data_IF_067748203912
#
_entry.id   IF_067748203912
#
_cell.length_a   1.000
_cell.length_b   1.000
_cell.length_c   1.000
_cell.angle_alpha   90.00
_cell.angle_beta   90.00
_cell.angle_gamma   90.00
#
_symmetry.space_group_name_H-M   'P 1'
#
loop_
_entity.id
_entity.type
_entity.pdbx_description
1 polymer ?
#
# COMPACT_ATOMS: atom_id res chain seq x y z
N UNK A 1 -2.07 59.69 43.06
CA UNK A 1 -2.14 60.19 41.97
C UNK A 1 -3.03 61.56 41.39
N UNK A 2 -2.29 62.10 40.84
CA UNK A 2 -3.15 62.91 40.20
C UNK A 2 -4.72 62.68 39.25
N UNK A 3 -5.60 63.63 40.09
CA UNK A 3 -7.01 63.04 39.19
C UNK A 3 -6.93 63.43 37.51
N UNK A 4 -6.17 64.29 36.47
CA UNK A 4 -5.79 64.47 35.62
C UNK A 4 -5.43 63.04 35.10
N UNK A 5 -4.37 62.09 35.44
CA UNK A 5 -3.99 60.73 35.35
C UNK A 5 -4.76 59.63 35.24
N UNK A 6 -5.96 60.00 36.33
CA UNK A 6 -6.79 58.80 36.66
C UNK A 6 -8.12 58.88 35.23
N UNK A 7 -8.26 60.30 35.13
CA UNK A 7 -9.13 60.43 34.30
C UNK A 7 -8.79 60.09 32.33
N UNK A 8 -7.52 60.38 32.56
CA UNK A 8 -6.50 59.93 30.94
C UNK A 8 -6.15 58.41 31.66
N UNK A 9 -6.13 57.82 32.10
CA UNK A 9 -6.48 56.50 32.30
C UNK A 9 -7.49 55.47 32.12
N UNK A 10 -8.86 56.02 32.49
CA UNK A 10 -9.97 55.65 32.31
C UNK A 10 -10.32 55.84 30.98
N UNK A 11 -9.92 57.46 29.85
CA UNK A 11 -10.05 57.27 28.67
C UNK A 11 -9.80 56.59 28.13
N UNK A 12 -8.22 55.88 28.37
CA UNK A 12 -7.47 55.19 27.62
C UNK A 12 -8.34 53.50 27.51
N UNK A 13 -8.19 53.04 28.60
CA UNK A 13 -9.26 51.77 28.93
C UNK A 13 -10.28 51.78 27.63
N UNK A 14 -11.27 53.37 28.25
CA UNK A 14 -12.59 52.75 27.06
C UNK A 14 -12.17 52.88 26.10
N UNK A 15 -11.22 53.80 25.20
CA UNK A 15 -10.82 53.32 23.51
C UNK A 15 -10.34 52.10 23.57
N UNK A 16 -9.58 51.42 24.37
CA UNK A 16 -9.11 49.55 24.15
C UNK A 16 -10.25 48.70 23.99
N UNK A 17 -11.40 49.06 24.96
CA UNK A 17 -12.44 48.56 24.62
C UNK A 17 -13.80 48.59 23.62
N UNK A 18 -13.39 49.95 23.18
CA UNK A 18 -14.05 49.96 22.03
C UNK A 18 -13.29 49.61 20.80
N UNK A 19 -11.94 49.82 20.53
CA UNK A 19 -11.16 48.73 19.57
C UNK A 19 -11.19 47.88 19.80
N UNK A 20 -11.62 46.80 20.84
CA UNK A 20 -11.72 45.62 20.61
C UNK A 20 -12.99 45.38 20.51
N UNK A 21 -14.23 45.24 20.45
CA UNK A 21 -15.04 45.74 20.16
C UNK A 21 -15.20 45.61 19.06
N UNK A 22 -14.88 46.62 18.15
CA UNK A 22 -15.16 47.27 16.56
C UNK A 22 -13.82 45.88 15.50
N UNK A 23 -13.23 45.18 16.19
CA UNK A 23 -12.10 44.51 15.81
C UNK A 23 -13.12 43.08 16.12
N UNK A 24 -14.23 42.95 17.15
CA UNK A 24 -14.45 41.63 17.48
C UNK A 24 -16.14 41.55 16.19
N UNK A 25 -16.52 43.14 15.72
CA UNK A 25 -17.57 43.16 14.43
C UNK A 25 -16.77 43.21 13.74
N UNK A 26 -15.92 43.34 13.29
CA UNK A 26 -15.12 43.50 11.41
C UNK A 26 -14.88 42.20 11.68
N UNK A 27 -14.23 41.48 12.14
CA UNK A 27 -14.10 39.53 12.35
C UNK A 27 -15.37 39.08 12.11
N UNK A 28 -16.28 39.28 12.83
CA UNK A 28 -17.98 38.37 12.85
C UNK A 28 -18.37 38.62 11.74
N UNK A 29 -18.05 40.28 10.69
CA UNK A 29 -18.86 40.44 9.73
C UNK A 29 -18.22 39.58 8.72
N UNK A 30 -16.61 39.56 8.55
CA UNK A 30 -15.58 38.50 8.13
C UNK A 30 -15.68 37.53 7.69
N UNK A 31 -16.27 36.44 9.14
CA UNK A 31 -17.25 35.36 8.79
C UNK A 31 -17.80 35.12 8.72
N UNK A 32 -19.10 36.15 9.21
CA UNK A 32 -20.36 35.54 7.95
C UNK A 32 -20.34 35.46 6.75
N UNK A 33 -19.73 36.36 5.91
CA UNK A 33 -18.89 36.68 4.50
C UNK A 33 -18.72 34.90 4.43
N UNK A 34 -17.58 34.37 4.86
CA UNK A 34 -17.17 33.13 4.54
C UNK A 34 -18.01 32.03 4.44
N UNK A 35 -19.11 31.97 5.82
CA UNK A 35 -20.09 31.29 5.75
C UNK A 35 -20.57 31.03 5.24
N UNK A 36 -21.53 31.64 4.77
CA UNK A 36 -22.22 32.05 3.43
C UNK A 36 -22.13 31.40 1.77
N UNK A 37 -20.51 31.31 1.99
CA UNK A 37 -20.07 30.46 0.85
C UNK A 37 -19.25 28.93 1.45
N UNK A 38 -19.73 28.86 2.44
CA UNK A 38 -19.05 27.45 3.11
C UNK A 38 -19.45 26.26 2.34
N UNK A 39 -20.23 26.11 2.08
CA UNK A 39 -20.55 25.06 1.10
C UNK A 39 -19.50 24.69 -0.13
N UNK A 40 -19.84 26.09 -0.94
CA UNK A 40 -19.02 25.80 -2.13
C UNK A 40 -17.02 26.23 -1.98
N UNK A 41 -17.18 26.60 -1.15
CA UNK A 41 -15.52 26.89 -0.70
C UNK A 41 -15.08 25.15 -0.31
N UNK A 42 -15.58 24.92 0.64
CA UNK A 42 -15.86 23.19 0.83
C UNK A 42 -15.65 22.16 -0.73
N UNK A 43 -16.58 22.42 -1.26
CA UNK A 43 -16.65 21.83 -2.49
C UNK A 43 -15.19 22.03 -3.54
N UNK A 44 -14.84 23.46 -3.31
CA UNK A 44 -13.81 23.74 -3.82
C UNK A 44 -12.64 23.45 -3.98
N UNK A 45 -12.37 23.11 -2.58
CA UNK A 45 -11.02 22.48 -2.04
C UNK A 45 -11.20 21.30 -2.08
N UNK A 46 -12.05 20.66 -1.77
CA UNK A 46 -12.58 18.88 -2.15
C UNK A 46 -12.23 18.83 -3.47
N UNK A 47 -12.36 19.13 -4.98
CA UNK A 47 -12.47 19.38 -5.60
C UNK A 47 -10.87 19.33 -6.12
N UNK A 48 -10.45 20.40 -6.15
CA UNK A 48 -8.40 20.87 -5.69
C UNK A 48 -7.75 19.80 -5.03
N UNK A 49 -8.19 18.96 -3.97
CA UNK A 49 -7.52 17.98 -3.34
C UNK A 49 -6.94 16.36 -4.26
N UNK A 50 -8.55 16.30 -4.90
CA UNK A 50 -8.65 15.11 -6.26
C UNK A 50 -8.00 15.49 -7.32
N UNK A 51 -8.18 16.95 -7.99
CA UNK A 51 -6.97 17.38 -8.59
C UNK A 51 -5.57 16.70 -8.38
N UNK A 52 -4.89 17.76 -7.17
CA UNK A 52 -3.80 17.46 -6.88
C UNK A 52 -3.18 16.12 -6.99
N UNK A 53 -3.58 15.09 -6.05
CA UNK A 53 -3.89 13.75 -5.95
C UNK A 53 -3.79 13.36 -7.42
N UNK A 54 -4.57 13.43 -8.10
CA UNK A 54 -4.25 13.00 -9.58
C UNK A 54 -3.03 13.13 -10.41
N UNK A 55 -2.83 14.34 -10.11
CA UNK A 55 -2.02 15.08 -10.92
C UNK A 55 -0.28 14.64 -10.10
N UNK A 56 -0.03 14.56 -8.84
CA UNK A 56 1.07 13.47 -8.22
C UNK A 56 0.98 12.13 -8.45
N UNK A 57 -0.24 11.48 -8.40
CA UNK A 57 0.08 9.91 -9.45
C UNK A 57 0.43 10.15 -10.70
N UNK A 58 -0.01 10.94 -11.45
CA UNK A 58 0.88 10.94 -12.55
C UNK A 58 2.29 11.36 -12.78
N UNK A 59 2.48 12.50 -11.97
CA UNK A 59 4.15 13.18 -11.95
C UNK A 59 4.97 11.40 -11.25
N UNK A 60 4.07 10.97 -10.89
CA UNK A 60 5.11 9.90 -10.01
C UNK A 60 4.77 8.48 -10.94
N UNK A 61 4.08 8.39 -11.92
CA UNK A 61 4.19 7.39 -12.74
C UNK A 61 5.37 7.84 -13.56
N UNK A 62 5.09 9.13 -13.95
CA UNK A 62 6.54 9.51 -14.63
C UNK A 62 8.01 9.58 -14.41
N UNK A 63 7.79 9.30 -13.03
CA UNK A 63 8.98 8.70 -12.47
C UNK A 63 9.60 7.85 -12.65
N UNK A 64 8.95 7.11 -12.38
CA UNK A 64 8.94 5.40 -12.46
C UNK A 64 9.18 4.97 -13.78
N UNK A 65 8.74 5.52 -14.68
CA UNK A 65 8.29 5.42 -16.22
C UNK A 65 7.48 3.82 -16.41
N UNK A 66 6.01 4.27 -15.38
CA UNK A 66 5.41 3.56 -15.18
C UNK A 66 3.98 3.47 -16.45
N UNK A 67 3.50 1.91 -16.61
CA UNK A 67 2.28 1.71 -17.47
C UNK A 67 1.28 1.91 -16.36
N UNK A 68 -0.14 2.06 -17.14
CA UNK A 68 -1.28 1.40 -16.74
C UNK A 68 -1.57 -0.08 -17.12
N UNK A 69 -1.68 -1.11 -15.67
CA UNK A 69 -1.87 -2.29 -15.35
C UNK A 69 -3.04 -2.68 -15.98
N UNK A 70 -3.42 -3.25 -16.68
CA UNK A 70 -4.58 -4.46 -16.87
C UNK A 70 -5.35 -4.55 -15.47
N UNK A 71 -6.42 -4.24 -15.06
CA UNK A 71 -6.47 -5.07 -13.51
C UNK A 71 -7.51 -6.20 -13.91
N UNK A 72 -7.23 -7.42 -13.29
CA UNK A 72 -7.92 -8.42 -13.69
C UNK A 72 -9.22 -8.56 -12.03
N UNK A 73 -10.55 -8.72 -12.75
CA UNK A 73 -11.68 -8.82 -11.43
C UNK A 73 -11.20 -10.28 -11.52
N UNK A 74 -11.68 -10.93 -10.03
CA UNK A 74 -11.40 -12.11 -9.71
C UNK A 74 -12.80 -13.16 -10.15
N UNK A 75 -12.93 -14.09 -10.22
CA UNK A 75 -14.40 -14.45 -11.52
C UNK A 75 -15.28 -14.44 -9.90
N UNK A 76 -16.23 -14.61 -9.94
CA UNK A 76 -17.47 -15.04 -9.69
C UNK A 76 -18.28 -13.89 -8.91
N UNK A 77 -17.79 -12.55 -9.10
CA UNK A 77 -18.83 -11.99 -8.86
C UNK A 77 -19.71 -11.60 -9.75
N UNK A 78 -20.97 -11.53 -9.60
CA UNK A 78 -22.21 -11.65 -10.54
C UNK A 78 -21.78 -9.89 -11.18
N UNK A 79 -21.86 -9.63 -12.75
CA UNK A 79 -21.36 -9.27 -13.35
C UNK A 79 -19.64 -8.63 -14.05
N UNK A 80 -18.67 -9.91 -13.05
CA UNK A 80 -17.89 -10.05 -14.06
C UNK A 80 -17.50 -10.43 -15.15
N UNK A 81 -16.97 -9.87 -16.32
CA UNK A 81 -16.74 -10.26 -17.46
C UNK A 81 -15.92 -11.43 -17.14
N UNK A 82 -15.73 -12.62 -17.90
CA UNK A 82 -14.62 -13.47 -17.65
C UNK A 82 -13.48 -13.04 -17.84
N UNK A 83 -11.95 -13.88 -17.17
CA UNK A 83 -11.06 -13.24 -17.19
C UNK A 83 -10.57 -12.80 -18.52
N UNK A 84 -9.53 -11.78 -19.20
CA UNK A 84 -9.15 -11.78 -20.51
C UNK A 84 -8.72 -12.58 -21.07
N UNK A 85 -9.07 -12.60 -22.70
CA UNK A 85 -8.42 -13.75 -23.20
C UNK A 85 -7.07 -14.33 -22.60
N UNK A 86 -6.71 -13.92 -22.52
CA UNK A 86 -4.82 -14.45 -22.38
C UNK A 86 -4.97 -15.36 -20.93
N UNK A 87 -6.33 -15.69 -20.06
CA UNK A 87 -6.26 -16.76 -19.39
C UNK A 87 -5.06 -16.70 -17.86
N UNK A 88 -4.56 -15.53 -18.18
CA UNK A 88 -3.74 -15.28 -16.66
C UNK A 88 -4.18 -14.97 -15.29
N UNK A 89 -3.73 -15.53 -14.23
CA UNK A 89 -4.35 -14.75 -12.83
C UNK A 89 -3.30 -13.88 -12.55
N UNK A 90 -2.07 -13.72 -12.93
CA UNK A 90 -1.40 -12.49 -12.37
C UNK A 90 -0.08 -13.02 -13.95
N UNK A 91 0.46 -11.40 -14.37
CA UNK A 91 1.46 -10.95 -15.73
C UNK A 91 2.07 -10.14 -15.11
N UNK A 92 2.90 -10.07 -14.87
CA UNK A 92 3.96 -8.53 -14.66
C UNK A 92 5.14 -8.83 -15.04
N UNK A 93 4.91 -8.22 -16.21
CA UNK A 93 6.32 -8.34 -17.20
C UNK A 93 7.36 -7.04 -16.99
N UNK A 94 8.60 -7.13 -17.03
CA UNK A 94 9.67 -6.59 -16.78
C UNK A 94 9.55 -5.67 -15.43
N UNK A 95 8.88 -6.04 -14.34
CA UNK A 95 8.75 -5.39 -13.35
C UNK A 95 9.70 -4.94 -12.80
N UNK A 96 10.04 -3.80 -12.23
CA UNK A 96 11.16 -3.02 -11.88
C UNK A 96 10.16 -2.31 -10.17
N UNK A 97 11.50 -2.92 -9.09
CA UNK A 97 11.27 -2.30 -7.38
C UNK A 97 10.85 -0.84 -7.82
N UNK A 98 10.34 0.02 -7.38
CA UNK A 98 9.82 1.78 -7.74
C UNK A 98 11.13 1.73 -6.62
N UNK A 99 11.59 1.14 -5.03
CA UNK A 99 12.57 2.11 -4.65
C UNK A 99 13.72 1.76 -4.35
N UNK A 100 14.27 0.78 -5.83
CA UNK A 100 15.76 0.38 -5.73
C UNK A 100 16.56 1.38 -7.12
N UNK A 101 17.02 1.47 -6.99
CA UNK A 101 17.79 2.62 -8.14
C UNK A 101 17.34 2.31 -9.43
N UNK A 102 17.42 2.70 -10.34
CA UNK A 102 16.58 2.69 -12.06
C UNK A 102 18.03 2.18 -12.71
N UNK A 103 18.80 2.54 -12.21
CA UNK A 103 19.84 2.11 -12.95
C UNK A 103 20.21 0.57 -12.70
N UNK A 104 20.48 -0.08 -12.19
CA UNK A 104 20.69 -1.05 -11.22
C UNK A 104 19.26 -1.70 -10.84
N UNK A 105 18.34 -1.59 -10.96
CA UNK A 105 17.64 -2.71 -10.25
C UNK A 105 17.16 -3.44 -12.02
N UNK A 106 17.47 -4.80 -11.57
CA UNK A 106 17.02 -5.68 -12.76
C UNK A 106 15.57 -6.66 -12.47
N UNK A 107 14.90 -5.39 -13.97
CA UNK A 107 13.71 -6.50 -14.15
C UNK A 107 13.49 -7.43 -13.81
N UNK A 108 11.80 -8.10 -13.45
CA UNK A 108 11.84 -9.42 -13.49
C UNK A 108 10.44 -9.44 -13.71
N UNK A 109 10.45 -10.77 -14.96
CA UNK A 109 8.66 -11.42 -15.13
C UNK A 109 8.34 -12.17 -14.14
N UNK A 110 7.11 -12.00 -13.52
CA UNK A 110 6.05 -13.18 -12.86
C UNK A 110 5.01 -13.15 -13.73
N UNK A 111 4.75 -14.58 -14.11
CA UNK A 111 3.30 -14.66 -14.51
C UNK A 111 2.74 -16.10 -13.92
N UNK A 112 1.54 -15.96 -13.58
CA UNK A 112 0.55 -17.33 -13.14
C UNK A 112 -0.52 -17.33 -14.08
N UNK A 113 -0.39 -18.38 -14.55
CA UNK A 113 -2.04 -18.85 -15.25
C UNK A 113 -3.11 -19.12 -15.05
N UNK A 114 -4.44 -19.21 -15.24
CA UNK A 114 -5.60 -18.94 -14.59
C UNK A 114 -5.79 -20.54 -13.89
N UNK A 115 -4.86 -21.53 -14.19
CA UNK A 115 -4.71 -22.89 -13.21
C UNK A 115 -3.79 -22.82 -11.90
N UNK A 116 -2.84 -21.89 -12.22
CA UNK A 116 -1.40 -21.67 -11.69
C UNK A 116 -1.61 -20.96 -9.95
N UNK A 117 -1.95 -21.34 -8.29
CA UNK A 117 -2.22 -20.26 -7.78
C UNK A 117 -0.75 -20.27 -6.82
N UNK A 118 0.03 -21.10 -7.10
CA UNK A 118 1.49 -20.70 -6.23
C UNK A 118 3.09 -20.78 -7.32
N UNK A 119 3.20 -19.52 -6.87
CA UNK A 119 5.02 -19.80 -7.29
C UNK A 119 5.90 -20.11 -6.57
N UNK A 120 7.10 -21.06 -6.55
CA UNK A 120 7.83 -20.97 -5.75
C UNK A 120 9.30 -21.04 -6.03
N UNK A 121 9.93 -20.03 -5.43
CA UNK A 121 10.85 -18.94 -5.79
C UNK A 121 12.09 -19.81 -5.14
N UNK A 122 13.32 -20.90 -5.75
CA UNK A 122 14.42 -21.21 -5.03
C UNK A 122 15.67 -20.83 -5.60
N UNK A 123 16.50 -20.90 -4.78
CA UNK A 123 17.97 -20.34 -5.16
C UNK A 123 18.79 -19.87 -3.85
N UNK A 124 19.66 -19.47 -4.07
CA UNK A 124 21.13 -18.78 -3.08
C UNK A 124 20.06 -17.24 -2.51
N UNK A 125 20.25 -17.13 -1.35
CA UNK A 125 19.71 -15.55 -1.27
C UNK A 125 20.41 -14.69 -1.89
N UNK A 126 21.46 -14.60 -2.21
CA UNK A 126 22.01 -13.29 -2.78
C UNK A 126 21.14 -13.64 -4.76
N UNK A 127 20.21 -14.15 -4.54
CA UNK A 127 19.48 -13.88 -6.31
C UNK A 127 18.43 -13.51 -6.31
N UNK A 128 17.96 -12.95 -5.27
CA UNK A 128 17.09 -12.00 -5.21
C UNK A 128 15.47 -11.98 -5.27
N UNK A 129 15.51 -13.76 -4.94
CA UNK A 129 14.27 -14.07 -4.06
C UNK A 129 13.30 -13.15 -3.74
N UNK A 130 13.58 -12.39 -2.24
CA UNK A 130 13.03 -11.56 -0.92
C UNK A 130 12.72 -10.95 -1.78
N UNK A 131 13.52 -9.66 -2.96
CA UNK A 131 13.31 -8.42 -3.71
C UNK A 131 12.01 -9.04 -4.86
N UNK A 132 12.25 -9.62 -5.13
CA UNK A 132 11.19 -10.13 -6.39
C UNK A 132 9.91 -10.35 -5.20
N UNK A 133 9.39 -11.19 -4.53
CA UNK A 133 8.06 -11.16 -3.24
C UNK A 133 7.95 -9.47 -2.99
N UNK A 134 9.10 -8.94 -2.67
CA UNK A 134 8.41 -7.00 -2.18
C UNK A 134 8.40 -6.48 -3.50
N UNK A 135 8.80 -6.71 -4.38
CA UNK A 135 8.58 -6.34 -6.20
C UNK A 135 6.78 -6.75 -6.43
N UNK A 136 6.38 -7.77 -6.17
CA UNK A 136 4.94 -7.89 -6.86
C UNK A 136 3.90 -7.82 -5.36
N UNK A 137 4.16 -7.76 -4.09
CA UNK A 137 3.59 -7.29 -3.14
C UNK A 137 3.15 -5.73 -3.48
N UNK A 138 4.45 -4.58 -3.41
CA UNK A 138 4.44 -3.73 -3.88
C UNK A 138 3.55 -3.16 -5.11
N UNK A 139 3.94 -3.86 -6.08
CA UNK A 139 3.10 -3.53 -7.71
C UNK A 139 1.03 -4.10 -7.24
N UNK A 140 1.05 -5.11 -6.44
CA UNK A 140 -0.48 -5.07 -6.18
C UNK A 140 -0.91 -4.09 -5.35
N UNK A 141 -0.04 -3.60 -4.20
CA UNK A 141 -0.57 -2.51 -3.40
C UNK A 141 -0.52 -1.15 -4.10
N UNK A 142 0.17 -0.71 -4.79
CA UNK A 142 0.29 0.29 -5.89
C UNK A 142 -1.06 0.22 -6.96
N UNK A 143 -1.34 -0.99 -7.42
CA UNK A 143 -2.30 -1.22 -7.91
C UNK A 143 -3.74 -0.85 -7.41
N UNK A 144 -3.82 -0.98 -6.21
CA UNK A 144 -5.02 -0.94 -6.01
C UNK A 144 -5.09 0.76 -5.09
N UNK A 145 -4.21 1.36 -4.51
CA UNK A 145 -4.21 2.52 -4.77
C UNK A 145 -4.07 3.14 -5.33
N UNK A 146 -4.73 2.82 -7.42
CA UNK A 146 -4.86 3.32 -8.09
C UNK A 146 -3.72 4.07 -8.81
N UNK A 147 -2.27 3.52 -8.62
CA UNK A 147 -1.22 4.26 -9.21
C UNK A 147 -0.72 3.09 -10.32
N UNK A 148 0.00 4.10 -11.30
CA UNK A 148 0.33 3.25 -12.66
C UNK A 148 1.85 2.23 -11.64
N UNK A 149 2.22 1.22 -12.29
CA UNK A 149 2.88 0.39 -11.94
C UNK A 149 4.41 0.34 -13.45
N UNK A 150 5.36 0.51 -12.70
CA UNK A 150 7.14 0.28 -13.23
C UNK A 150 7.36 -1.20 -13.71
N UNK A 151 6.22 -1.42 -14.68
CA UNK A 151 6.34 -2.78 -15.50
C UNK A 151 6.39 -2.38 -16.83
N UNK A 152 6.25 -3.24 -17.62
CA UNK A 152 5.89 -3.22 -19.34
C UNK A 152 4.70 -3.31 -19.87
N UNK A 153 4.30 -2.78 -21.05
CA UNK A 153 2.76 -2.88 -21.49
C UNK A 153 2.17 -3.79 -21.56
N UNK A 154 1.04 -4.16 -21.58
CA UNK A 154 -0.30 -5.16 -21.30
C UNK A 154 0.46 -6.40 -20.09
N UNK A 155 1.11 -5.97 -18.73
CA UNK A 155 0.99 -6.41 -17.62
C UNK A 155 -0.12 -6.01 -17.28
N UNK A 156 -1.12 -7.31 -16.61
CA UNK A 156 -2.16 -7.88 -15.87
C UNK A 156 -1.96 -7.95 -14.63
N UNK A 157 -2.67 -7.58 -13.79
CA UNK A 157 -3.08 -7.83 -12.01
C UNK A 157 -4.01 -7.87 -11.58
N UNK A 158 -4.38 -8.84 -10.54
CA UNK A 158 -5.85 -9.18 -10.02
C UNK A 158 -6.30 -7.95 -8.73
N UNK A 159 -7.08 -8.08 -8.30
CA UNK A 159 -7.60 -6.32 -7.43
C UNK A 159 -7.78 -7.83 -5.88
N UNK A 160 -7.17 -7.76 -5.58
CA UNK A 160 -6.48 -8.65 -4.34
C UNK A 160 -7.99 -7.95 -3.24
N UNK A 161 -8.31 -8.79 -2.18
CA UNK A 161 -9.25 -8.27 -1.39
C UNK A 161 -8.30 -8.52 0.09
N UNK A 162 -7.06 -8.73 -0.01
CA UNK A 162 -6.42 -8.93 1.12
C UNK A 162 -5.17 -9.42 0.43
N UNK A 163 -4.02 -8.67 0.97
CA UNK A 163 -2.35 -8.81 1.11
C UNK A 163 -2.02 -9.35 2.09
N UNK A 164 -1.19 -10.17 2.27
CA UNK A 164 -0.80 -11.01 3.22
C UNK A 164 0.77 -11.18 2.98
N UNK A 165 1.44 -10.73 3.90
CA UNK A 165 3.20 -10.68 3.91
C UNK A 165 4.07 -11.18 5.45
N UNK A 166 4.58 -12.38 4.65
CA UNK A 166 5.73 -12.84 5.98
C UNK A 166 6.86 -12.49 5.11
N UNK A 167 7.49 -12.08 5.06
CA UNK A 167 9.01 -11.28 4.72
C UNK A 167 9.51 -10.28 5.31
N UNK A 168 10.68 -11.08 6.34
CA UNK A 168 11.89 -10.69 7.43
C UNK A 168 13.16 -10.73 7.00
N UNK A 169 13.76 -9.36 7.63
CA UNK A 169 15.21 -9.93 7.75
C UNK A 169 15.52 -10.11 8.43
N UNK A 170 16.19 -11.56 8.39
CA UNK A 170 16.79 -12.29 9.70
C UNK A 170 18.33 -11.89 10.12
N UNK A 171 18.50 -10.52 10.12
CA UNK A 171 20.17 -10.03 10.01
C UNK A 171 20.32 -9.81 11.61
N UNK A 172 19.39 -10.15 12.37
CA UNK A 172 20.29 -10.38 14.35
C UNK A 172 20.57 -11.47 14.79
N UNK A 173 21.29 -11.45 14.64
CA UNK A 173 21.60 -12.99 15.59
C UNK A 173 21.29 -13.63 16.72
N UNK A 174 21.35 -12.35 17.30
CA UNK A 174 20.31 -12.16 18.97
C UNK A 174 18.81 -12.95 19.07
N UNK A 175 18.69 -12.81 17.90
CA UNK A 175 16.97 -13.17 18.17
C UNK A 175 15.91 -14.59 17.25
N UNK A 176 16.81 -15.18 17.27
CA UNK A 176 16.09 -16.98 16.42
C UNK A 176 15.36 -17.35 16.73
N UNK A 177 15.24 -17.60 18.52
CA UNK A 177 14.16 -18.67 18.83
C UNK A 177 12.86 -17.48 18.90
N UNK A 178 13.02 -16.47 19.14
CA UNK A 178 11.76 -14.90 19.50
C UNK A 178 11.68 -15.05 17.60
N UNK A 179 11.88 -15.26 17.20
CA UNK A 179 11.51 -15.14 15.55
C UNK A 179 11.01 -15.72 14.61
N UNK A 180 11.47 -17.53 14.85
CA UNK A 180 10.64 -18.48 14.27
C UNK A 180 9.38 -18.57 14.94
N UNK A 181 8.97 -18.27 16.37
CA UNK A 181 7.77 -17.61 16.81
C UNK A 181 6.96 -17.22 15.80
N UNK A 182 7.25 -15.96 15.83
CA UNK A 182 6.64 -14.80 15.34
C UNK A 182 6.64 -14.59 14.01
N UNK A 183 7.51 -15.75 13.05
CA UNK A 183 6.82 -15.93 11.53
C UNK A 183 5.93 -16.86 11.61
N UNK A 184 5.79 -17.96 12.48
CA UNK A 184 4.71 -18.85 12.70
C UNK A 184 3.65 -18.40 13.15
N UNK A 185 3.33 -17.46 14.22
CA UNK A 185 2.24 -17.18 14.44
C UNK A 185 1.48 -16.17 13.40
N UNK A 186 2.24 -15.01 12.55
CA UNK A 186 1.57 -14.51 11.84
C UNK A 186 1.33 -15.42 10.20
N UNK A 187 2.08 -16.92 10.07
CA UNK A 187 1.78 -17.47 8.90
C UNK A 187 0.12 -17.87 9.59
N UNK A 188 0.48 -18.36 11.11
CA UNK A 188 -1.00 -19.12 11.07
C UNK A 188 -2.64 -17.96 11.31
N UNK A 189 -2.03 -16.40 11.62
CA UNK A 189 -3.02 -15.62 11.72
C UNK A 189 -3.14 -15.30 9.62
N UNK A 190 -2.58 -15.26 8.87
CA UNK A 190 -2.75 -15.58 7.59
C UNK A 190 -3.38 -16.68 7.21
N UNK A 191 -3.07 -17.63 7.15
CA UNK A 191 -3.87 -19.02 7.20
C UNK A 191 -5.40 -19.14 7.39
N UNK A 192 -5.50 -18.34 8.48
CA UNK A 192 -6.74 -18.40 9.05
C UNK A 192 -7.91 -16.91 8.04
N UNK A 193 -7.07 -16.25 7.92
CA UNK A 193 -7.94 -15.11 6.37
C UNK A 193 -7.75 -14.95 5.25
N UNK A 194 -6.62 -15.43 4.61
CA UNK A 194 -6.41 -15.78 3.32
C UNK A 194 -7.55 -16.48 2.62
N UNK A 195 -7.88 -16.26 1.63
CA UNK A 195 -9.11 -16.94 0.67
C UNK A 195 -8.40 -17.05 -0.88
N UNK A 196 -9.43 -17.18 -1.91
CA UNK A 196 -9.04 -17.33 -3.19
C UNK A 196 -9.02 -15.88 -3.74
N UNK A 197 -9.01 -14.98 -3.11
CA UNK A 197 -8.78 -13.49 -3.86
C UNK A 197 -7.83 -12.70 -2.70
N UNK A 198 -6.79 -13.47 -1.98
CA UNK A 198 -5.72 -12.90 -1.65
C UNK A 198 -4.82 -13.42 -2.16
N UNK A 199 -3.32 -12.43 -2.11
CA UNK A 199 -2.22 -12.02 -1.99
C UNK A 199 -1.41 -13.23 -1.19
N UNK A 200 -0.71 -13.78 -1.34
CA UNK A 200 0.02 -14.40 0.23
C UNK A 200 1.94 -14.54 -0.22
N UNK A 201 2.38 -13.94 0.45
CA UNK A 201 4.09 -13.56 0.08
C UNK A 201 4.85 -14.10 1.39
N UNK A 202 5.20 -14.99 1.10
CA UNK A 202 6.05 -16.15 2.27
C UNK A 202 7.73 -16.02 1.73
N UNK A 203 8.09 -15.67 2.65
CA UNK A 203 10.03 -15.30 2.63
C UNK A 203 10.34 -16.83 3.31
N UNK A 204 11.97 -17.43 3.13
CA UNK A 204 12.21 -18.68 3.95
C UNK A 204 11.20 -19.57 4.77
N UNK A 205 10.06 -19.46 3.71
CA UNK A 205 9.24 -20.28 4.58
C UNK A 205 9.73 -22.08 4.98
N UNK A 206 9.91 -22.36 6.25
CA UNK A 206 10.53 -23.33 6.51
C UNK A 206 12.16 -22.98 7.73
N UNK A 207 12.52 -22.49 7.36
CA UNK A 207 13.99 -21.59 7.95
C UNK A 207 13.81 -21.72 8.86
N UNK A 208 14.95 -22.07 10.14
CA UNK A 208 15.03 -21.43 11.86
C UNK A 208 14.91 -23.09 12.24
N UNK A 209 14.23 -24.16 11.52
CA UNK A 209 13.85 -25.19 11.85
C UNK A 209 15.10 -26.35 11.33
N UNK A 210 14.88 -27.44 12.16
CA UNK A 210 15.53 -28.89 11.61
C UNK A 210 15.27 -28.87 10.00
N UNK A 211 15.83 -29.32 9.23
CA UNK A 211 15.29 -29.31 7.48
C UNK A 211 14.07 -30.18 7.31
N UNK A 212 13.99 -30.90 7.86
CA UNK A 212 13.50 -32.36 7.60
C UNK A 212 11.71 -31.85 8.10
N UNK A 213 11.58 -30.86 9.44
CA UNK A 213 10.16 -30.77 9.69
C UNK A 213 10.26 -29.21 9.40
N UNK A 214 10.68 -28.41 8.94
CA UNK A 214 10.90 -27.35 7.95
C UNK A 214 10.43 -27.49 6.92
N UNK A 215 10.72 -28.27 6.34
CA UNK A 215 10.56 -29.13 4.91
C UNK A 215 9.13 -29.61 4.84
N UNK A 216 8.37 -30.43 5.77
CA UNK A 216 7.37 -30.91 5.95
C UNK A 216 6.42 -29.52 6.39
N UNK A 217 6.48 -28.90 7.24
CA UNK A 217 5.88 -27.78 8.12
C UNK A 217 5.26 -26.56 6.63
N UNK A 218 6.26 -26.70 5.66
CA UNK A 218 6.41 -26.03 4.32
C UNK A 218 5.23 -26.61 3.07
N UNK A 219 5.18 -27.75 3.43
CA UNK A 219 4.67 -28.30 2.36
C UNK A 219 3.18 -28.28 2.92
N UNK A 220 2.62 -28.14 4.22
CA UNK A 220 1.33 -28.54 4.60
C UNK A 220 0.90 -26.91 4.65
N UNK A 221 1.68 -26.04 4.70
CA UNK A 221 1.22 -24.50 5.04
C UNK A 221 1.11 -24.23 3.16
N UNK A 222 1.59 -24.55 2.38
CA UNK A 222 1.20 -24.84 0.54
C UNK A 222 0.20 -25.64 0.03
N UNK A 223 0.40 -26.71 0.83
CA UNK A 223 -1.35 -27.67 0.71
C UNK A 223 -2.12 -26.47 0.94
N UNK A 224 -2.52 -26.07 2.27
CA UNK A 224 -3.45 -25.95 2.79
C UNK A 224 -4.02 -24.41 2.16
N UNK A 225 -2.87 -23.66 1.72
CA UNK A 225 -2.65 -22.52 0.63
C UNK A 225 -3.44 -22.97 -1.03
N UNK A 226 -3.23 -23.70 -1.59
CA UNK A 226 -3.27 -24.63 -2.95
C UNK A 226 -4.52 -24.81 -2.53
N UNK A 227 -5.26 -25.53 -1.12
CA UNK A 227 -6.84 -25.62 -1.58
C UNK A 227 -7.95 -24.96 -1.35
N UNK A 228 -7.54 -23.28 -0.46
CA UNK A 228 -7.87 -22.64 -0.68
C UNK A 228 -7.99 -21.74 -2.03
N UNK A 229 -6.81 -21.60 -3.05
CA UNK A 229 -6.69 -21.22 -3.77
C UNK A 229 -6.21 -19.48 -3.97
N UNK A 230 -5.52 -19.33 -3.02
CA UNK A 230 -4.89 -18.51 -2.84
C UNK A 230 -3.80 -17.82 -3.55
N UNK A 231 -3.62 -17.01 -3.89
CA UNK A 231 -2.72 -16.40 -4.97
C UNK A 231 -1.26 -16.18 -4.04
N UNK A 232 -0.54 -17.44 -4.15
CA UNK A 232 0.69 -17.72 -2.93
C UNK A 232 2.40 -17.69 -4.03
N UNK A 233 2.83 -16.13 -3.13
CA UNK A 233 4.54 -16.68 -3.94
C UNK A 233 5.14 -16.99 -2.64
N UNK A 234 6.26 -17.87 -3.05
CA UNK A 234 7.08 -18.21 -1.98
C UNK A 234 8.84 -18.32 -2.54
N UNK A 235 9.60 -17.71 -1.34
CA UNK A 235 11.08 -18.08 -1.56
C UNK A 235 11.16 -19.04 -0.28
N UNK A 236 11.80 -20.25 -0.98
CA UNK A 236 12.78 -20.84 0.18
C UNK A 236 13.88 -21.50 -0.58
N UNK A 237 14.83 -22.18 0.47
CA UNK A 237 15.92 -22.88 0.27
C UNK A 237 15.88 -24.40 -0.54
#
# INVERSE_FOLDING_TARGET
>A
EPLSAVEMGNRWRELQLEEEKEIERILGDLAAHVARLADELTWTVEALADLDLAMAKGRYANVLDATEPELIPFRGRPGSVAAGEAGYRLDLRQARHPLLDPARVVPIDVALTGEQYALVITGPNTGGKTVSLKTVGLMAAMAQAGLHLPVAEGSAIPVFEGIYADIGDEQSIEQSLSTFSSHLNNIVAILGRADDRSLVLLDELGAGTDPVEGSALARAILTHLLDRRCTTLVATH
#
